data_IF_416842284057
#
_entry.id   IF_416842284057
#
_cell.length_a   1.000
_cell.length_b   1.000
_cell.length_c   1.000
_cell.angle_alpha   90.00
_cell.angle_beta   90.00
_cell.angle_gamma   90.00
#
_symmetry.space_group_name_H-M   'P 1'
#
loop_
_entity.id
_entity.type
_entity.pdbx_description
1 polymer ?
#
# COMPACT_ATOMS: atom_id res chain seq x y z
N UNK A 1 -16.62 14.95 -1.61
CA UNK A 1 -16.17 14.93 -2.74
C UNK A 1 -15.97 14.41 -3.80
N UNK A 2 -16.25 15.11 -5.51
CA UNK A 2 -17.33 14.21 -6.78
C UNK A 2 -16.18 13.40 -6.52
N UNK A 3 -14.91 13.46 -6.78
CA UNK A 3 -14.62 12.34 -7.23
C UNK A 3 -14.29 11.10 -6.51
N UNK A 4 -14.19 10.91 -5.92
CA UNK A 4 -14.31 9.61 -4.74
C UNK A 4 -16.13 9.28 -5.15
N UNK A 5 -17.28 10.11 -4.93
CA UNK A 5 -18.92 9.75 -5.20
C UNK A 5 -18.62 8.87 -6.46
N UNK A 6 -17.93 9.56 -7.90
CA UNK A 6 -17.87 8.74 -8.79
C UNK A 6 -17.23 7.21 -9.20
N UNK A 7 -16.72 7.02 -8.11
CA UNK A 7 -15.45 6.15 -8.21
C UNK A 7 -14.82 6.29 -8.70
N UNK A 8 -14.07 7.41 -9.48
CA UNK A 8 -13.07 7.12 -10.12
C UNK A 8 -11.70 7.46 -9.35
N UNK A 9 -11.78 7.53 -7.77
CA UNK A 9 -10.65 7.86 -6.89
C UNK A 9 -10.95 6.71 -5.77
N UNK A 10 -10.14 6.17 -5.17
CA UNK A 10 -10.11 5.64 -3.60
C UNK A 10 -9.34 6.51 -2.64
N UNK A 11 -9.81 6.83 -1.93
CA UNK A 11 -9.54 7.82 -0.64
C UNK A 11 -8.95 6.92 0.85
N UNK A 12 -7.76 7.40 1.26
CA UNK A 12 -7.23 6.42 2.09
C UNK A 12 -6.37 7.28 2.91
N UNK A 13 -6.90 7.11 3.86
CA UNK A 13 -7.14 8.20 5.36
C UNK A 13 -5.71 7.89 6.04
N UNK A 14 -5.10 8.97 6.50
CA UNK A 14 -4.24 8.58 7.85
C UNK A 14 -4.89 8.21 8.74
N UNK A 15 -4.40 7.34 9.73
CA UNK A 15 -5.50 6.84 11.00
C UNK A 15 -4.04 6.59 11.98
N UNK A 16 -4.20 6.60 13.36
CA UNK A 16 -3.59 5.83 14.24
C UNK A 16 -3.25 4.51 14.14
N UNK A 17 -2.73 3.70 15.01
CA UNK A 17 -2.37 2.21 15.03
C UNK A 17 -3.46 1.76 16.31
N UNK A 18 -4.94 2.29 15.98
CA UNK A 18 -5.50 1.59 17.47
C UNK A 18 -7.15 1.28 16.64
N UNK A 19 -8.03 0.55 17.28
CA UNK A 19 -8.76 -0.02 16.99
C UNK A 19 -10.35 0.91 17.56
N UNK A 20 -11.41 0.84 16.91
CA UNK A 20 -11.42 0.29 15.18
C UNK A 20 -10.54 1.70 14.28
N UNK A 21 -10.46 1.12 13.69
CA UNK A 21 -9.28 2.18 12.71
C UNK A 21 -10.10 3.54 11.58
N UNK A 22 -11.46 3.10 11.32
CA UNK A 22 -12.45 4.06 10.91
C UNK A 22 -12.74 5.04 11.76
N UNK A 23 -12.40 4.60 13.34
CA UNK A 23 -12.58 5.87 14.29
C UNK A 23 -11.82 6.81 14.57
N UNK A 24 -10.57 6.37 14.38
CA UNK A 24 -9.26 7.40 14.39
C UNK A 24 -8.82 7.72 13.26
N UNK A 25 -9.52 7.84 11.93
CA UNK A 25 -9.44 8.65 10.69
C UNK A 25 -9.05 10.39 10.55
N UNK A 26 -8.04 10.21 10.41
CA UNK A 26 -8.04 11.82 10.29
C UNK A 26 -8.34 12.34 8.86
N UNK A 27 -9.54 13.14 8.57
CA UNK A 27 -10.36 13.77 7.65
C UNK A 27 -9.33 14.39 6.97
N UNK A 28 -8.26 14.98 7.62
CA UNK A 28 -7.31 16.20 7.07
C UNK A 28 -5.93 15.95 5.83
N UNK A 29 -5.74 14.54 6.41
CA UNK A 29 -5.36 13.68 5.35
C UNK A 29 -5.43 12.29 4.85
N UNK A 30 -5.10 12.41 3.54
CA UNK A 30 -5.42 11.64 2.87
C UNK A 30 -4.69 11.45 1.35
N UNK A 31 -4.13 9.79 1.03
CA UNK A 31 -3.69 9.96 -0.11
C UNK A 31 -4.77 9.33 -0.87
N UNK A 32 -4.80 9.44 -2.29
CA UNK A 32 -5.60 9.25 -3.56
C UNK A 32 -5.20 8.01 -4.41
N UNK A 33 -5.86 7.06 -4.75
CA UNK A 33 -5.30 5.93 -5.65
C UNK A 33 -6.79 6.05 -6.53
N UNK A 34 -5.92 5.96 -8.10
CA UNK A 34 -6.71 5.85 -9.04
C UNK A 34 -7.76 4.36 -8.99
N UNK A 35 -8.77 4.32 -9.25
CA UNK A 35 -9.84 3.07 -9.49
C UNK A 35 -9.48 2.15 -10.70
N UNK A 36 -8.70 3.06 -11.78
CA UNK A 36 -8.11 2.28 -12.79
C UNK A 36 -6.55 2.38 -12.70
N UNK A 37 -6.05 1.53 -13.08
CA UNK A 37 -4.71 1.56 -13.56
C UNK A 37 -4.05 1.95 -14.74
N UNK A 38 -4.83 1.43 -15.55
CA UNK A 38 -4.57 2.32 -17.02
C UNK A 38 -5.16 3.85 -17.06
N UNK A 39 -6.47 4.77 -15.74
CA UNK A 39 -6.63 5.86 -16.06
C UNK A 39 -5.47 6.53 -15.13
N UNK A 40 -4.64 5.85 -14.30
CA UNK A 40 -3.62 5.99 -13.68
C UNK A 40 -2.46 6.76 -14.69
N UNK A 41 -2.20 5.70 -15.60
CA UNK A 41 -1.20 5.92 -16.44
C UNK A 41 -1.14 6.79 -17.60
N UNK A 42 -2.20 6.62 -17.99
CA UNK A 42 -2.51 7.75 -19.10
C UNK A 42 -2.68 9.11 -17.96
N UNK A 43 -3.42 9.68 -17.10
CA UNK A 43 -3.40 10.55 -16.25
C UNK A 43 -1.96 10.89 -16.06
N UNK A 44 -1.10 10.31 -15.29
CA UNK A 44 0.40 10.51 -15.31
C UNK A 44 1.23 11.09 -16.59
N UNK A 45 0.39 10.17 -17.45
CA UNK A 45 1.36 10.37 -19.01
C UNK A 45 2.43 9.40 -18.87
N UNK A 46 2.31 8.56 -18.24
CA UNK A 46 3.66 7.08 -18.31
C UNK A 46 4.16 6.74 -19.24
N UNK A 47 5.30 7.32 -19.96
CA UNK A 47 5.77 6.56 -21.38
C UNK A 47 5.35 4.86 -21.16
N UNK A 48 4.51 4.03 -21.03
CA UNK A 48 4.66 3.47 -21.33
C UNK A 48 5.31 1.74 -22.09
N UNK A 49 5.53 2.83 -23.81
CA UNK A 49 5.64 2.03 -24.88
C UNK A 49 7.11 2.50 -24.66
N UNK A 50 7.77 3.20 -24.02
CA UNK A 50 9.72 3.33 -23.44
C UNK A 50 10.08 2.71 -22.72
N UNK A 51 9.30 1.49 -21.89
CA UNK A 51 9.19 0.69 -20.53
C UNK A 51 9.89 -0.11 -21.39
N UNK A 52 11.24 -0.57 -21.19
CA UNK A 52 11.95 -1.16 -21.36
C UNK A 52 12.18 -2.18 -20.30
N UNK A 53 11.45 -3.13 -20.16
CA UNK A 53 11.36 -4.17 -18.52
C UNK A 53 12.77 -4.52 -18.16
N UNK A 54 14.04 -4.45 -19.17
CA UNK A 54 15.23 -5.05 -19.12
C UNK A 54 16.35 -4.17 -18.78
N UNK A 55 15.79 -2.25 -18.30
CA UNK A 55 16.37 -1.70 -17.58
C UNK A 55 16.02 -1.38 -16.58
N UNK A 56 16.94 -0.88 -15.74
CA UNK A 56 16.19 -0.52 -14.10
C UNK A 56 16.23 1.17 -14.11
N UNK A 57 15.95 1.90 -14.67
CA UNK A 57 15.82 2.95 -14.28
C UNK A 57 13.80 3.53 -14.18
N UNK A 58 13.46 2.30 -15.05
CA UNK A 58 11.75 2.44 -14.84
C UNK A 58 11.36 2.13 -13.73
N UNK A 59 12.05 1.54 -12.95
CA UNK A 59 11.67 0.92 -11.25
C UNK A 59 11.10 2.28 -10.80
N UNK A 60 12.40 3.20 -11.00
CA UNK A 60 11.88 4.71 -9.86
C UNK A 60 10.43 5.02 -10.00
N UNK A 61 9.67 4.81 -11.59
CA UNK A 61 8.66 5.64 -11.89
C UNK A 61 7.37 4.33 -11.58
N UNK A 62 8.30 2.90 -10.86
CA UNK A 62 7.00 2.40 -10.67
C UNK A 62 5.99 2.24 -9.42
N UNK A 63 6.86 2.49 -8.65
CA UNK A 63 6.42 2.80 -7.03
C UNK A 63 4.50 3.38 -6.70
N UNK A 64 4.90 4.52 -7.35
CA UNK A 64 3.32 4.94 -7.41
C UNK A 64 2.46 4.26 -7.98
N UNK A 65 2.69 3.43 -9.25
CA UNK A 65 2.22 2.55 -9.89
C UNK A 65 1.58 1.50 -9.52
N UNK A 66 2.50 0.63 -8.51
CA UNK A 66 2.65 -0.52 -7.92
C UNK A 66 1.97 -0.22 -6.14
N UNK A 67 1.61 0.78 -6.06
CA UNK A 67 0.58 1.25 -4.63
C UNK A 67 -0.82 1.02 -5.21
N UNK A 68 -0.83 1.86 -6.45
CA UNK A 68 -2.08 2.44 -6.70
C UNK A 68 -2.56 0.74 -7.51
N UNK A 69 -1.91 0.06 -7.95
CA UNK A 69 -2.47 -1.09 -8.56
C UNK A 69 -2.86 -1.87 -7.20
N UNK A 70 -1.89 -2.65 -5.48
CA UNK A 70 -2.51 -2.54 -4.66
C UNK A 70 -3.93 -1.87 -3.92
N UNK A 71 -3.72 -1.00 -3.77
CA UNK A 71 -5.07 -0.25 -3.64
C UNK A 71 -5.80 -0.79 -4.13
N UNK A 72 -6.24 -1.01 -5.60
CA UNK A 72 -7.10 -1.61 -6.02
C UNK A 72 -7.77 -2.88 -5.80
N UNK A 73 -6.73 -3.47 -5.91
CA UNK A 73 -6.90 -5.18 -5.25
C UNK A 73 -7.38 -5.31 -3.83
N UNK A 74 -6.70 -4.48 -2.91
CA UNK A 74 -7.23 -4.82 -1.53
C UNK A 74 -8.45 -4.32 -1.47
N UNK A 75 -8.89 -3.11 -2.36
CA UNK A 75 -10.27 -2.35 -2.54
C UNK A 75 -11.31 -3.39 -2.91
N UNK A 76 -11.11 -3.97 -3.96
CA UNK A 76 -11.95 -4.99 -5.04
C UNK A 76 -12.01 -6.14 -3.82
N UNK A 77 -11.43 -6.53 -3.04
CA UNK A 77 -11.75 -7.59 -1.54
C UNK A 77 -12.24 -7.26 -0.79
N UNK A 78 -12.77 -5.86 -0.49
CA UNK A 78 -13.68 -5.02 0.37
C UNK A 78 -13.05 -4.65 1.82
N UNK A 79 -11.58 -4.47 1.39
CA UNK A 79 -10.54 -3.76 2.83
C UNK A 79 -10.83 -2.60 2.50
N UNK A 80 -11.15 -1.70 4.00
CA UNK A 80 -11.42 -0.51 3.89
C UNK A 80 -9.73 0.02 4.34
N UNK A 81 -9.18 0.86 3.65
CA UNK A 81 -7.62 1.28 3.62
C UNK A 81 -7.68 2.42 4.43
N UNK A 82 -6.32 2.32 5.53
CA UNK A 82 -6.03 3.85 5.41
C UNK A 82 -4.25 3.51 5.57
N UNK A 83 -3.49 4.71 5.72
CA UNK A 83 -2.48 4.70 6.42
C UNK A 83 -2.14 5.13 7.22
N UNK A 84 -0.68 4.50 7.44
CA UNK A 84 0.44 5.34 9.01
C UNK A 84 1.24 6.14 8.92
N UNK A 85 1.69 6.80 9.70
CA UNK A 85 2.50 7.93 9.65
C UNK A 85 3.02 8.39 10.41
N UNK A 86 4.35 8.19 10.80
CA UNK A 86 5.01 8.83 12.44
C UNK A 86 5.52 10.04 12.17
N UNK A 87 5.50 11.04 12.57
CA UNK A 87 5.92 12.61 12.77
C UNK A 87 7.09 12.94 12.05
N UNK A 88 7.31 12.78 10.53
CA UNK A 88 7.91 12.67 9.55
C UNK A 88 9.26 11.77 9.56
N UNK A 89 8.83 10.39 10.22
CA UNK A 89 10.15 9.42 10.27
C UNK A 89 9.80 8.29 9.57
N UNK A 90 8.74 7.84 9.46
CA UNK A 90 8.53 6.64 8.67
C UNK A 90 6.73 6.91 8.13
N UNK A 91 6.97 6.22 7.23
CA UNK A 91 5.25 5.82 6.42
C UNK A 91 5.49 4.27 6.45
N UNK A 92 3.78 3.80 6.30
CA UNK A 92 3.17 2.99 5.84
C UNK A 92 2.34 2.98 5.11
N UNK A 93 2.50 2.07 3.86
CA UNK A 93 1.55 2.35 2.57
C UNK A 93 0.35 1.81 3.06
N UNK A 94 -0.23 0.99 3.46
CA UNK A 94 -1.35 0.67 3.86
C UNK A 94 -1.27 0.20 5.17
N UNK A 95 -2.53 0.41 6.14
CA UNK A 95 -2.98 -1.01 7.15
C UNK A 95 -4.70 -1.21 6.98
N UNK A 96 -5.02 -2.05 7.62
CA UNK A 96 -6.31 -2.35 6.90
C UNK A 96 -6.41 -3.08 8.29
N UNK A 97 -8.23 -3.11 8.85
CA UNK A 97 -8.46 -3.91 9.71
C UNK A 97 -8.82 -5.50 9.34
N UNK A 98 -8.75 -5.99 10.78
CA UNK A 98 -9.08 -7.65 9.80
C UNK A 98 -9.87 -8.16 11.22
N UNK A 99 -10.73 -8.37 11.51
CA UNK A 99 -11.54 -8.53 12.98
C UNK A 99 -11.13 -7.82 13.76
N UNK A 100 -9.84 -8.07 15.04
CA UNK A 100 -9.37 -7.72 16.29
C UNK A 100 -8.22 -7.01 15.69
N UNK A 101 -7.57 -7.62 14.60
CA UNK A 101 -6.48 -7.17 14.14
C UNK A 101 -6.07 -6.22 13.36
N UNK A 102 -4.67 -5.11 13.42
CA UNK A 102 -4.70 -4.11 12.45
C UNK A 102 -3.05 -4.61 12.04
N UNK A 103 -3.39 -4.77 10.44
CA UNK A 103 -2.27 -5.50 9.61
C UNK A 103 -2.15 -4.40 8.92
N UNK A 104 -0.39 -3.97 9.32
CA UNK A 104 0.19 -3.18 8.73
C UNK A 104 0.18 -3.59 7.05
N UNK A 105 0.73 -2.87 5.90
CA UNK A 105 1.20 -3.12 4.75
C UNK A 105 1.95 -2.22 4.14
N UNK A 106 3.38 -3.12 3.44
CA UNK A 106 4.43 -2.53 2.80
C UNK A 106 4.33 -2.33 1.70
N UNK A 107 4.20 -2.02 0.83
CA UNK A 107 4.52 -2.09 -0.87
C UNK A 107 6.11 -1.75 -1.48
N UNK A 108 7.00 -2.77 -1.85
CA UNK A 108 8.53 -2.37 -2.38
C UNK A 108 8.36 -2.85 -4.11
N UNK A 109 9.06 -2.19 -4.70
CA UNK A 109 9.37 -2.55 -6.34
C UNK A 109 10.13 -3.12 -6.17
N UNK A 110 11.04 -3.35 -5.12
CA UNK A 110 12.18 -3.79 -5.15
C UNK A 110 12.68 -5.28 -4.56
N UNK A 111 13.68 -6.11 -4.77
CA UNK A 111 14.14 -7.33 -3.94
C UNK A 111 14.87 -6.37 -2.60
N UNK A 112 15.81 -5.63 -2.77
CA UNK A 112 16.53 -5.20 -1.81
C UNK A 112 16.30 -3.71 -0.89
N UNK A 113 15.05 -3.57 -0.79
CA UNK A 113 15.05 -2.46 0.47
C UNK A 113 14.47 -2.85 1.60
N UNK A 114 15.78 -2.37 2.23
CA UNK A 114 15.33 -2.24 3.87
C UNK A 114 14.03 -1.66 3.88
N UNK A 115 12.81 -2.46 4.82
CA UNK A 115 11.56 -1.53 4.84
C UNK A 115 11.63 -0.85 6.09
N UNK A 116 12.44 -0.13 6.42
CA UNK A 116 12.81 0.65 7.51
C UNK A 116 11.03 1.38 8.18
N UNK A 117 10.34 1.49 7.78
CA UNK A 117 8.87 2.40 7.91
C UNK A 117 8.07 0.69 8.52
N UNK A 118 8.04 -0.44 8.07
CA UNK A 118 7.64 -1.74 8.60
C UNK A 118 8.40 -1.69 9.73
N UNK A 119 9.83 -2.33 9.90
CA UNK A 119 10.82 -2.37 10.57
C UNK A 119 9.91 -1.22 12.56
N UNK A 120 10.23 -0.29 11.99
CA UNK A 120 9.58 1.01 13.41
C UNK A 120 8.19 0.46 13.83
N UNK A 121 7.43 0.65 13.00
CA UNK A 121 6.06 0.07 13.31
C UNK A 121 5.88 -1.45 14.26
N UNK A 122 6.55 -2.13 13.65
CA UNK A 122 6.30 -3.97 14.27
C UNK A 122 7.37 -3.49 15.49
N UNK A 123 8.17 -2.67 15.49
CA UNK A 123 9.11 -2.28 17.02
C UNK A 123 7.95 -1.45 17.90
N UNK A 124 7.43 -1.04 17.53
CA UNK A 124 6.64 0.18 17.89
C UNK A 124 5.22 -0.51 18.42
N UNK A 125 4.42 -0.83 18.19
CA UNK A 125 3.22 -1.26 18.03
C UNK A 125 2.73 -3.26 18.16
N UNK A 126 4.41 -3.85 17.93
CA UNK A 126 4.20 -5.12 18.16
C UNK A 126 2.86 -6.32 17.49
N UNK A 127 2.88 -6.09 16.07
CA UNK A 127 1.27 -6.25 15.57
C UNK A 127 1.66 -7.79 15.24
N UNK A 128 0.27 -8.85 15.16
CA UNK A 128 0.46 -9.69 15.37
C UNK A 128 1.23 -10.57 14.25
N UNK A 129 0.85 -10.11 12.82
CA UNK A 129 2.11 -10.03 11.78
C UNK A 129 1.82 -9.05 10.86
N UNK A 130 2.59 -8.30 10.26
CA UNK A 130 2.79 -7.51 9.23
C UNK A 130 3.13 -8.04 7.75
N UNK A 131 2.49 -7.74 6.58
CA UNK A 131 2.75 -8.27 5.55
C UNK A 131 3.75 -7.13 4.32
N UNK A 132 4.73 -7.54 3.73
CA UNK A 132 5.18 -7.37 2.68
C UNK A 132 5.06 -7.66 1.21
N UNK A 133 4.31 -6.79 0.53
CA UNK A 133 4.32 -6.65 -0.91
C UNK A 133 5.65 -6.65 -2.09
N UNK A 134 5.99 -7.44 -2.58
CA UNK A 134 6.89 -7.00 -3.28
C UNK A 134 7.21 -7.96 -4.39
N UNK A 135 8.55 -8.23 -5.16
CA UNK A 135 8.94 -9.14 -6.11
C UNK A 135 9.51 -10.52 -5.88
N UNK A 136 9.45 -10.29 -4.33
CA UNK A 136 9.75 -11.53 -3.87
C UNK A 136 8.74 -12.81 -3.86
N UNK A 137 8.99 -13.81 -3.65
CA UNK A 137 8.25 -14.93 -3.48
C UNK A 137 7.52 -15.10 -2.23
N UNK A 138 6.71 -15.82 -2.28
CA UNK A 138 5.74 -16.28 -0.85
C UNK A 138 7.14 -16.47 0.48
N UNK A 139 6.68 -16.36 1.56
CA UNK A 139 7.47 -16.87 2.73
C UNK A 139 6.56 -16.08 3.90
N UNK A 140 7.03 -16.15 5.36
CA UNK A 140 7.08 -15.79 6.42
C UNK A 140 8.33 -15.95 7.32
N UNK A 141 8.68 -14.72 7.81
CA UNK A 141 9.83 -14.44 8.49
C UNK A 141 9.97 -13.41 9.60
N UNK A 142 9.93 -13.52 10.52
CA UNK A 142 9.84 -12.46 11.76
C UNK A 142 8.57 -11.42 11.55
N UNK A 143 7.44 -12.59 11.71
CA UNK A 143 6.35 -11.97 11.92
C UNK A 143 5.90 -11.18 10.72
N UNK A 144 6.81 -11.14 9.44
CA UNK A 144 6.26 -10.50 8.05
C UNK A 144 5.99 -11.64 6.96
N UNK A 145 4.55 -11.49 6.79
CA UNK A 145 4.23 -12.38 5.40
C UNK A 145 4.66 -11.60 4.17
N UNK A 146 5.70 -12.35 3.22
CA UNK A 146 6.08 -11.98 2.05
C UNK A 146 5.02 -12.28 1.17
N UNK A 147 4.26 -10.96 0.52
CA UNK A 147 3.45 -11.90 -0.97
C UNK A 147 3.69 -11.39 -2.02
N UNK A 148 3.72 -12.56 -2.95
CA UNK A 148 4.35 -11.63 -4.16
C UNK A 148 3.30 -9.95 -5.38
N UNK A 149 3.92 -9.25 -6.00
CA UNK A 149 3.02 -8.55 -6.30
C UNK A 149 1.55 -9.07 -7.17
N UNK A 150 1.93 -9.79 -7.82
CA UNK A 150 0.83 -10.87 -8.97
C UNK A 150 -0.07 -11.23 -8.12
N UNK A 151 0.43 -11.92 -6.95
CA UNK A 151 -0.59 -12.69 -5.71
C UNK A 151 -1.16 -12.17 -4.89
N UNK A 152 -1.44 -10.79 -5.04
CA UNK A 152 -2.44 -9.70 -3.71
C UNK A 152 -3.44 -9.98 -3.85
N UNK A 153 -3.77 -10.39 -5.08
CA UNK A 153 -5.68 -10.77 -4.96
C UNK A 153 -5.89 -12.06 -4.50
N UNK A 154 -4.47 -13.01 -3.46
CA UNK A 154 -4.92 -14.06 -2.67
C UNK A 154 -4.81 -13.83 -1.57
N UNK A 155 -4.45 -12.74 -1.00
CA UNK A 155 -4.88 -11.94 0.68
C UNK A 155 -6.32 -12.19 1.17
#
# INVERSE_FOLDING_TARGET
MWLKNSGIVNQVYKTTAELPLEMHKDLSSFKLYMSDVGLFVNKARYPLYQVDLSQQPVMIAMGPLTENYVANELRVKGYDLYYWESDGKAELDFMIQKETDIVPIEVKTSVHTKARSLDLYMKTYSPNYAVRISEKNFGFENNIKSVPLYAVFCM
#
